data_IF_742375784255
#
_entry.id   IF_742375784255
#
_cell.length_a   1.000
_cell.length_b   1.000
_cell.length_c   1.000
_cell.angle_alpha   90.00
_cell.angle_beta   90.00
_cell.angle_gamma   90.00
#
_symmetry.space_group_name_H-M   'P 1'
#
loop_
_entity.id
_entity.type
_entity.pdbx_description
1 polymer ?
#
# COMPACT_ATOMS: atom_id res chain seq x y z
N UNK A 1 53.00 20.07 -15.48
CA UNK A 1 52.08 19.14 -14.68
C UNK A 1 50.94 18.76 -15.20
N UNK A 2 51.21 17.28 -15.67
CA UNK A 2 50.59 16.58 -16.59
C UNK A 2 49.25 16.03 -16.91
N UNK A 3 48.68 16.00 -18.07
CA UNK A 3 47.55 15.99 -18.05
C UNK A 3 47.17 14.55 -17.51
N UNK A 4 48.43 13.61 -17.78
CA UNK A 4 48.25 12.11 -16.70
C UNK A 4 47.73 12.13 -15.19
N UNK A 5 48.30 12.82 -14.78
CA UNK A 5 47.45 13.18 -12.97
C UNK A 5 46.16 13.50 -13.15
N UNK A 6 45.43 14.41 -13.91
CA UNK A 6 43.85 14.84 -13.87
C UNK A 6 43.50 13.93 -14.21
N UNK A 7 43.37 12.59 -15.31
CA UNK A 7 42.71 11.58 -15.42
C UNK A 7 42.72 10.50 -14.64
N UNK A 8 43.71 10.61 -14.27
CA UNK A 8 44.46 9.25 -12.90
C UNK A 8 43.02 9.80 -11.76
N UNK A 9 43.07 10.82 -11.27
CA UNK A 9 42.12 12.16 -10.31
C UNK A 9 40.72 11.60 -10.81
N UNK A 10 40.39 11.76 -11.99
CA UNK A 10 39.20 11.82 -12.48
C UNK A 10 38.66 10.38 -12.51
N UNK A 11 39.02 9.32 -13.16
CA UNK A 11 39.26 8.10 -12.81
C UNK A 11 38.60 7.60 -11.07
N UNK A 12 39.56 7.52 -10.56
CA UNK A 12 39.37 7.71 -8.90
C UNK A 12 38.15 8.19 -8.30
N UNK A 13 37.69 9.24 -8.68
CA UNK A 13 36.21 9.77 -8.42
C UNK A 13 35.42 8.87 -8.99
N UNK A 14 35.40 8.84 -10.43
CA UNK A 14 34.08 7.96 -10.90
C UNK A 14 34.12 6.61 -10.33
N UNK A 15 35.02 5.51 -9.93
CA UNK A 15 35.36 4.51 -8.45
C UNK A 15 34.31 4.60 -7.58
N UNK A 16 35.07 5.83 -6.58
CA UNK A 16 34.22 6.06 -5.54
C UNK A 16 32.40 6.57 -5.67
N UNK A 17 32.04 7.23 -6.47
CA UNK A 17 31.04 7.42 -6.81
C UNK A 17 30.11 6.31 -6.96
N UNK A 18 30.88 5.57 -7.94
CA UNK A 18 30.44 3.83 -8.46
C UNK A 18 29.66 3.03 -7.53
N UNK A 19 30.72 2.72 -6.34
CA UNK A 19 31.16 2.01 -5.27
C UNK A 19 29.89 2.65 -3.98
N UNK A 20 29.69 3.67 -4.41
CA UNK A 20 28.47 4.66 -3.03
C UNK A 20 27.13 4.64 -3.61
N UNK A 21 26.79 4.62 -5.07
CA UNK A 21 25.68 3.94 -5.71
C UNK A 21 25.53 2.65 -4.94
N UNK A 22 26.15 2.09 -5.54
CA UNK A 22 26.23 0.22 -5.43
C UNK A 22 25.58 -0.02 -3.97
N UNK A 23 26.35 0.96 -3.29
CA UNK A 23 26.06 0.50 -1.24
C UNK A 23 24.56 1.22 -1.35
N UNK A 24 24.08 2.38 -1.84
CA UNK A 24 22.95 2.89 -1.90
C UNK A 24 21.95 1.87 -2.41
N UNK A 25 22.15 0.94 -3.53
CA UNK A 25 21.21 0.51 -4.61
C UNK A 25 21.03 -0.62 -3.52
N UNK A 26 21.87 -1.50 -2.72
CA UNK A 26 21.83 -2.62 -1.69
C UNK A 26 21.07 -2.24 -0.45
N UNK A 27 21.44 -1.29 -0.08
CA UNK A 27 20.16 -0.22 1.30
C UNK A 27 19.04 -0.34 0.89
N UNK A 28 18.34 0.03 -0.34
CA UNK A 28 17.11 0.30 -0.78
C UNK A 28 16.84 -1.03 -1.09
N UNK A 29 17.65 -1.97 -1.83
CA UNK A 29 16.97 -3.13 -2.37
C UNK A 29 16.62 -4.20 -0.96
N UNK A 30 17.16 -4.18 0.03
CA UNK A 30 17.13 -4.38 1.44
C UNK A 30 15.85 -3.89 2.47
N UNK A 31 15.93 -2.60 1.85
CA UNK A 31 13.93 -2.27 2.42
C UNK A 31 12.82 -2.19 1.83
N UNK A 32 12.90 -2.54 0.66
CA UNK A 32 12.04 -3.38 -0.62
C UNK A 32 11.67 -5.37 0.10
N UNK A 33 12.72 -5.55 0.41
CA UNK A 33 12.31 -7.19 0.60
C UNK A 33 11.74 -7.26 2.27
N UNK A 34 11.53 -5.94 3.12
CA UNK A 34 9.95 -6.19 4.03
C UNK A 34 9.21 -5.47 3.67
N UNK A 35 9.13 -4.67 2.23
CA UNK A 35 7.77 -4.36 2.23
C UNK A 35 7.12 -5.59 0.74
N UNK A 36 7.81 -6.60 0.79
CA UNK A 36 7.37 -7.36 -0.15
C UNK A 36 7.03 -8.95 0.72
N UNK A 37 7.71 -8.62 1.52
CA UNK A 37 7.01 -9.77 2.85
C UNK A 37 5.93 -9.71 3.73
N UNK A 38 5.80 -8.48 3.79
CA UNK A 38 4.69 -7.43 4.23
C UNK A 38 3.51 -7.19 3.34
N UNK A 39 3.43 -7.85 2.28
CA UNK A 39 2.67 -7.87 1.41
C UNK A 39 2.38 -9.24 0.86
N UNK A 40 2.69 -10.44 1.41
CA UNK A 40 2.48 -11.99 0.65
C UNK A 40 1.44 -11.77 2.02
N UNK A 41 1.82 -11.95 2.89
CA UNK A 41 0.87 -12.79 4.26
C UNK A 41 -1.18 -11.95 3.96
N UNK A 42 -0.78 -10.91 3.19
CA UNK A 42 -2.19 -9.79 2.57
C UNK A 42 -2.73 -10.51 1.15
N UNK A 43 -1.93 -10.61 0.53
CA UNK A 43 -2.59 -11.49 -0.62
C UNK A 43 -2.80 -12.96 -0.19
N UNK A 44 -2.35 -13.85 0.68
CA UNK A 44 -2.44 -15.09 0.53
C UNK A 44 -3.94 -14.79 1.52
N UNK A 45 -3.48 -14.29 3.04
CA UNK A 45 -5.16 -13.93 3.66
C UNK A 45 -6.48 -13.73 3.35
N UNK A 46 -5.87 -12.74 2.05
CA UNK A 46 -7.43 -12.51 1.50
C UNK A 46 -8.06 -13.69 0.24
N UNK A 47 -7.14 -14.88 -0.17
CA UNK A 47 -7.72 -15.91 -0.71
C UNK A 47 -8.32 -17.25 0.26
N UNK A 48 -7.25 -17.04 1.59
CA UNK A 48 -7.98 -18.09 2.71
C UNK A 48 -9.48 -18.11 3.20
N UNK A 49 -9.22 -16.04 3.25
CA UNK A 49 -11.14 -15.52 4.28
C UNK A 49 -12.01 -16.10 3.42
N UNK A 50 -11.92 -16.79 2.34
CA UNK A 50 -13.60 -17.05 1.87
C UNK A 50 -14.11 -18.48 1.84
N UNK A 51 -12.96 -19.34 2.34
CA UNK A 51 -13.32 -20.52 2.68
C UNK A 51 -13.39 -20.46 4.47
N UNK A 52 -14.73 -20.74 4.60
CA UNK A 52 -15.30 -21.69 6.03
C UNK A 52 -14.60 -20.56 7.25
N UNK A 53 -16.16 -20.24 7.65
CA UNK A 53 -16.51 -20.32 9.04
C UNK A 53 -18.18 -20.12 9.28
N UNK A 54 -19.10 -20.81 8.99
CA UNK A 54 -20.20 -20.70 9.47
C UNK A 54 -19.97 -21.28 11.11
N UNK A 55 -19.83 -19.87 11.43
CA UNK A 55 -20.30 -20.19 13.52
C UNK A 55 -19.60 -18.80 14.01
N UNK A 56 -20.32 -17.86 13.98
CA UNK A 56 -20.22 -16.79 15.01
C UNK A 56 -19.00 -16.27 14.10
N UNK A 57 -18.71 -15.53 12.92
CA UNK A 57 -17.95 -14.85 12.68
C UNK A 57 -17.90 -13.29 13.17
N UNK A 58 -17.26 -12.83 13.97
CA UNK A 58 -17.08 -11.70 14.57
C UNK A 58 -17.23 -10.44 13.62
N UNK A 59 -17.41 -9.29 14.09
CA UNK A 59 -17.87 -7.89 12.51
C UNK A 59 -16.71 -7.75 12.32
N UNK A 60 -15.82 -8.33 11.26
CA UNK A 60 -14.66 -7.55 10.81
C UNK A 60 -14.77 -6.33 10.63
N UNK A 61 -13.79 -5.63 11.93
CA UNK A 61 -13.28 -4.19 12.28
C UNK A 61 -12.16 -3.72 11.83
N UNK A 62 -12.38 -2.41 11.85
CA UNK A 62 -10.76 -1.33 11.07
C UNK A 62 -11.09 -0.10 11.76
N UNK A 63 -9.19 0.57 12.15
CA UNK A 63 -9.67 1.65 12.47
C UNK A 63 -9.83 2.65 11.38
N UNK A 64 -9.84 3.56 11.43
CA UNK A 64 -9.95 4.90 10.51
C UNK A 64 -8.70 4.85 9.95
N UNK A 65 -7.76 4.91 11.07
CA UNK A 65 -6.10 4.99 10.27
C UNK A 65 -5.95 4.07 9.54
N UNK A 66 -6.59 2.73 9.34
CA UNK A 66 -6.42 1.48 8.24
C UNK A 66 -7.38 2.05 7.32
N UNK A 67 -8.31 2.27 7.45
CA UNK A 67 -9.66 2.61 6.62
C UNK A 67 -8.76 3.84 5.94
N UNK A 68 -8.30 5.35 6.06
CA UNK A 68 -7.79 5.79 5.48
C UNK A 68 -6.56 5.76 4.53
N UNK A 69 -5.92 4.71 5.04
CA UNK A 69 -4.78 4.16 4.32
C UNK A 69 -5.35 3.34 3.07
N UNK A 70 -6.53 2.43 3.33
CA UNK A 70 -7.26 1.91 2.52
C UNK A 70 -7.20 2.66 0.78
N UNK A 71 -7.95 3.92 1.20
CA UNK A 71 -8.51 4.72 0.46
C UNK A 71 -7.23 5.37 -0.08
N UNK A 72 -6.34 5.83 0.96
CA UNK A 72 -5.15 6.38 -0.20
C UNK A 72 -4.36 5.72 -0.87
N UNK A 73 -4.88 4.34 -1.17
CA UNK A 73 -4.67 3.17 -2.11
C UNK A 73 -5.45 2.80 -2.84
N UNK A 74 -6.67 3.33 -2.66
CA UNK A 74 -7.88 2.79 -3.76
C UNK A 74 -7.34 2.31 -4.92
N UNK A 75 -6.79 3.35 -5.96
CA UNK A 75 -6.42 2.64 -7.21
C UNK A 75 -5.51 1.51 -7.45
N UNK A 76 -4.83 1.07 -6.49
CA UNK A 76 -4.18 -0.51 -6.11
C UNK A 76 -5.30 -1.27 -5.85
N UNK A 77 -6.11 -0.77 -5.22
CA UNK A 77 -7.26 -2.42 -4.82
C UNK A 77 -8.14 -2.37 -5.58
N UNK A 78 -8.79 -1.46 -6.43
CA UNK A 78 -9.50 -1.27 -7.50
C UNK A 78 -10.52 -1.95 -7.42
N UNK A 79 -11.37 -1.35 -6.24
CA UNK A 79 -12.64 -1.37 -5.39
C UNK A 79 -13.12 -0.45 -4.85
N UNK A 80 -14.40 0.20 -4.80
CA UNK A 80 -14.78 1.60 -4.66
C UNK A 80 -14.76 1.18 -3.32
N UNK A 81 -15.20 2.04 -2.82
CA UNK A 81 -15.12 2.27 -0.49
C UNK A 81 -16.02 3.51 -0.61
N UNK A 82 -17.17 2.79 0.10
CA UNK A 82 -17.91 3.41 1.11
C UNK A 82 -17.96 3.62 2.13
N UNK A 83 -17.26 5.06 3.02
CA UNK A 83 -17.31 5.22 4.47
C UNK A 83 -18.70 6.09 4.84
N UNK A 84 -19.03 5.46 5.60
CA UNK A 84 -20.49 6.08 6.14
C UNK A 84 -21.65 6.31 5.07
N UNK A 85 -21.45 7.64 4.39
CA UNK A 85 -22.16 7.92 3.23
C UNK A 85 -21.03 8.38 2.27
N UNK A 86 -20.19 8.50 2.04
CA UNK A 86 -19.47 9.33 1.28
C UNK A 86 -18.79 7.94 0.34
N UNK A 87 -18.77 7.85 -0.87
CA UNK A 87 -18.22 7.37 -1.79
C UNK A 87 -17.21 7.74 -2.59
N UNK A 88 -16.21 6.92 -2.06
CA UNK A 88 -14.71 7.18 -3.25
C UNK A 88 -14.20 6.04 -4.26
N UNK A 89 -14.54 6.65 -5.26
CA UNK A 89 -14.56 5.95 -6.42
C UNK A 89 -13.02 5.32 -6.80
N UNK A 90 -12.49 4.00 -7.12
CA UNK A 90 -11.58 4.06 -7.11
C UNK A 90 -10.74 4.62 -8.04
N UNK A 91 -11.55 5.02 -9.35
CA UNK A 91 -10.75 5.33 -10.55
C UNK A 91 -10.64 6.68 -10.16
N UNK A 92 -10.82 7.34 -9.25
CA UNK A 92 -10.60 8.78 -8.59
C UNK A 92 -9.53 9.29 -7.27
N UNK A 93 -8.41 9.74 -7.61
CA UNK A 93 -7.38 9.80 -7.05
C UNK A 93 -8.16 10.70 -5.43
N UNK A 94 -8.51 10.33 -4.15
CA UNK A 94 -8.91 11.20 -2.96
C UNK A 94 -7.84 12.00 -2.80
N UNK A 95 -8.89 13.65 -2.73
CA UNK A 95 -7.77 14.92 -1.95
C UNK A 95 -7.36 14.55 -1.13
N UNK A 96 -6.25 14.97 -0.69
CA UNK A 96 -6.27 14.86 0.58
C UNK A 96 -7.23 15.38 2.06
N UNK A 97 -8.05 16.66 1.73
CA UNK A 97 -8.44 17.17 2.71
C UNK A 97 -10.31 16.24 2.78
N UNK A 98 -9.95 15.28 2.38
CA UNK A 98 -11.17 14.20 2.30
C UNK A 98 -10.86 13.07 3.15
N UNK A 99 -9.69 12.84 3.06
CA UNK A 99 -9.25 11.69 3.55
C UNK A 99 -9.47 12.06 5.32
N UNK A 100 -8.96 13.57 6.20
CA UNK A 100 -9.05 14.03 6.76
C UNK A 100 -10.85 13.87 7.58
N UNK A 101 -11.63 14.21 6.72
CA UNK A 101 -12.85 13.88 7.00
C UNK A 101 -13.13 12.46 8.28
N UNK A 102 -11.85 11.80 7.90
CA UNK A 102 -12.29 10.34 8.62
C UNK A 102 -11.76 10.31 9.95
N UNK A 103 -12.08 9.99 10.75
CA UNK A 103 -11.84 9.92 12.10
C UNK A 103 -11.05 8.85 12.04
N UNK A 104 -9.44 9.09 12.60
CA UNK A 104 -8.58 7.70 13.08
C UNK A 104 -8.92 7.10 13.90
N UNK A 105 -9.30 7.32 15.07
CA UNK A 105 -9.59 6.47 16.47
C UNK A 105 -10.84 5.88 16.50
N UNK A 106 -11.78 6.55 15.65
CA UNK A 106 -13.26 5.67 15.18
C UNK A 106 -13.02 4.18 14.64
N UNK A 107 -14.07 3.07 15.13
CA UNK A 107 -13.55 1.31 14.75
C UNK A 107 -14.55 1.62 13.50
N UNK A 108 -14.59 0.74 13.02
CA UNK A 108 -15.64 0.75 11.31
C UNK A 108 -15.70 0.00 10.94
N UNK A 109 -16.74 -0.92 11.14
CA UNK A 109 -17.25 -2.34 10.54
C UNK A 109 -17.55 -2.42 9.22
N UNK A 110 -16.68 -3.53 8.29
CA UNK A 110 -16.62 -3.74 7.41
C UNK A 110 -17.68 -4.85 6.28
N UNK A 111 -18.10 -4.29 5.38
CA UNK A 111 -18.99 -5.06 4.82
C UNK A 111 -19.00 -4.69 3.67
N UNK A 112 -18.57 -5.91 2.58
CA UNK A 112 -18.16 -6.27 0.77
C UNK A 112 -19.40 -6.77 0.06
N UNK A 113 -19.80 -5.70 -1.26
CA UNK A 113 -20.61 -5.53 -1.80
C UNK A 113 -20.23 -5.89 -3.01
N UNK A 114 -20.74 -7.17 -3.58
CA UNK A 114 -20.46 -8.10 -4.98
C UNK A 114 -21.15 -8.21 -6.25
N UNK A 115 -20.51 -8.02 -6.87
CA UNK A 115 -21.78 -7.91 -8.28
C UNK A 115 -22.52 -9.58 -8.45
N UNK A 116 -23.39 -9.70 -9.59
CA UNK A 116 -23.91 -11.39 -10.08
C UNK A 116 -22.22 -12.22 -10.18
N UNK A 117 -21.41 -12.21 -10.39
CA UNK A 117 -20.39 -13.21 -10.61
C UNK A 117 -19.59 -13.37 -9.36
N UNK A 118 -19.90 -12.92 -8.33
CA UNK A 118 -19.50 -13.09 -7.18
C UNK A 118 -18.05 -12.08 -6.62
N UNK A 119 -17.92 -11.10 -7.76
CA UNK A 119 -16.64 -9.97 -7.53
C UNK A 119 -16.80 -8.54 -6.48
N UNK A 120 -15.94 -8.82 -5.33
CA UNK A 120 -16.20 -7.53 -4.70
C UNK A 120 -16.01 -6.13 -5.83
N UNK A 121 -17.36 -5.43 -5.52
CA UNK A 121 -17.29 -3.99 -6.44
C UNK A 121 -17.50 -3.07 -5.24
N UNK A 122 -17.84 -3.28 -4.18
CA UNK A 122 -17.85 -2.17 -3.05
C UNK A 122 -16.78 -2.49 -1.77
N UNK A 123 -16.60 -2.04 -0.94
CA UNK A 123 -16.02 -2.13 0.77
C UNK A 123 -17.08 -0.70 1.58
N UNK A 124 -18.13 -1.17 2.16
CA UNK A 124 -18.37 -0.24 2.58
C UNK A 124 -17.97 -0.54 4.31
N UNK A 125 -17.68 1.07 4.61
CA UNK A 125 -17.24 0.90 6.32
C UNK A 125 -18.23 2.19 6.81
N UNK A 126 -18.51 1.29 8.17
CA UNK A 126 -19.67 1.76 8.97
C UNK A 126 -19.62 1.58 10.82
#
# INVERSE_FOLDING_TARGET
MDNSTKSMLWLAVQLFLFGTACLAALYLSGGMQKVTQLSEPVMQGQKQSVQQYIGVSEPLTYTGAQVRQSIAQIQEIGVDMQIDHSLYPHHIQPEPSALLKIDVQRTYQVTYQTDQQGNIVTIQFS
#
